data_IF_878260760993
#
_entry.id   IF_878260760993
#
_cell.length_a   1.000
_cell.length_b   1.000
_cell.length_c   1.000
_cell.angle_alpha   90.00
_cell.angle_beta   90.00
_cell.angle_gamma   90.00
#
_symmetry.space_group_name_H-M   'P 1'
#
loop_
_entity.id
_entity.type
_entity.pdbx_description
1 polymer ?
#
# COMPACT_ATOMS: atom_id res chain seq x y z
N UNK A 1 -18.39 -38.03 1.65
CA UNK A 1 -16.66 -38.85 1.84
C UNK A 1 -15.80 -37.47 1.53
N UNK A 2 -15.94 -36.47 0.35
CA UNK A 2 -15.07 -35.57 0.14
C UNK A 2 -14.47 -34.57 1.55
N UNK A 3 -14.90 -34.23 2.93
CA UNK A 3 -14.32 -33.44 3.68
C UNK A 3 -13.02 -33.71 4.68
N UNK A 4 -12.86 -35.41 5.00
CA UNK A 4 -12.09 -36.02 5.48
C UNK A 4 -10.47 -36.02 4.91
N UNK A 5 -10.84 -35.94 3.27
CA UNK A 5 -9.75 -36.59 2.85
C UNK A 5 -8.77 -34.65 2.53
N UNK A 6 -9.70 -33.79 2.78
CA UNK A 6 -9.51 -31.84 2.69
C UNK A 6 -8.12 -31.79 3.77
N UNK A 7 -9.20 -32.00 4.53
CA UNK A 7 -8.98 -31.76 6.72
C UNK A 7 -7.32 -32.26 6.38
N UNK A 8 -7.14 -33.47 6.19
CA UNK A 8 -5.97 -34.54 6.20
C UNK A 8 -4.92 -33.77 5.30
N UNK A 9 -4.96 -33.52 4.25
CA UNK A 9 -4.43 -32.48 3.13
C UNK A 9 -3.83 -31.21 3.56
N UNK A 10 -5.06 -30.62 4.20
CA UNK A 10 -4.54 -29.21 5.43
C UNK A 10 -3.95 -28.78 6.17
N UNK A 11 -4.05 -30.13 6.69
CA UNK A 11 -3.05 -30.25 8.08
C UNK A 11 -1.71 -30.52 7.79
N UNK A 12 -1.43 -31.52 6.74
CA UNK A 12 -0.15 -31.50 6.31
C UNK A 12 0.74 -30.50 5.86
N UNK A 13 -0.18 -29.77 4.99
CA UNK A 13 0.51 -28.33 4.40
C UNK A 13 0.49 -27.79 5.61
N UNK A 14 0.11 -27.31 6.36
CA UNK A 14 0.12 -26.82 7.98
C UNK A 14 1.48 -27.30 8.19
N UNK A 15 1.57 -28.08 8.53
CA UNK A 15 2.84 -28.95 9.03
C UNK A 15 4.24 -28.93 7.83
N UNK A 16 4.15 -28.84 6.53
CA UNK A 16 5.09 -28.64 6.16
C UNK A 16 5.87 -27.30 5.92
N UNK A 17 4.53 -26.00 6.35
CA UNK A 17 4.76 -25.17 6.16
C UNK A 17 5.60 -24.38 7.17
N UNK A 18 5.02 -25.08 8.67
CA UNK A 18 5.46 -24.78 9.80
C UNK A 18 7.36 -24.95 9.92
N UNK A 19 7.06 -26.69 9.54
CA UNK A 19 8.96 -27.11 9.32
C UNK A 19 9.78 -26.19 8.45
N UNK A 20 9.53 -25.66 7.57
CA UNK A 20 9.74 -24.86 6.43
C UNK A 20 10.32 -23.10 7.30
N UNK A 21 9.36 -22.91 7.84
CA UNK A 21 9.42 -21.82 8.46
C UNK A 21 10.48 -21.41 9.57
N UNK A 22 10.46 -23.02 10.31
CA UNK A 22 11.53 -23.30 11.45
C UNK A 22 12.68 -23.29 11.18
N UNK A 23 13.06 -23.83 9.49
CA UNK A 23 14.27 -24.22 9.44
C UNK A 23 14.72 -22.66 8.78
N UNK A 24 13.86 -21.93 8.43
CA UNK A 24 14.02 -20.75 7.50
C UNK A 24 14.53 -19.65 8.77
N UNK A 25 14.06 -19.65 10.22
CA UNK A 25 14.27 -19.10 10.80
C UNK A 25 15.93 -19.50 11.71
N UNK A 26 16.30 -20.22 11.41
CA UNK A 26 17.10 -20.98 12.11
C UNK A 26 18.17 -20.37 11.54
N UNK A 27 18.07 -20.08 9.83
CA UNK A 27 18.95 -19.84 9.09
C UNK A 27 19.53 -18.27 8.88
N UNK A 28 18.44 -17.51 9.77
CA UNK A 28 17.98 -15.71 9.63
C UNK A 28 19.51 -15.52 9.35
N UNK A 29 20.29 -15.99 10.53
CA UNK A 29 21.72 -15.02 11.03
C UNK A 29 22.63 -15.31 9.75
N UNK A 30 22.84 -16.21 9.17
CA UNK A 30 23.34 -16.30 7.60
C UNK A 30 22.99 -15.50 6.48
N UNK A 31 21.79 -15.70 6.32
CA UNK A 31 20.48 -15.24 5.55
C UNK A 31 20.55 -13.56 5.26
N UNK A 32 20.51 -12.57 6.34
CA UNK A 32 20.08 -11.50 6.29
C UNK A 32 21.17 -10.56 7.03
N UNK A 33 21.54 -9.46 6.76
CA UNK A 33 22.14 -8.72 7.60
C UNK A 33 21.09 -8.04 8.82
N UNK A 34 19.92 -7.61 8.79
CA UNK A 34 19.09 -6.87 9.75
C UNK A 34 17.78 -8.07 9.53
N UNK A 35 17.06 -8.03 10.24
CA UNK A 35 15.82 -8.64 10.23
C UNK A 35 14.90 -7.93 11.71
N UNK A 36 13.62 -7.55 11.14
CA UNK A 36 12.66 -7.00 12.22
C UNK A 36 11.55 -7.82 12.17
N UNK A 37 11.25 -8.65 13.38
CA UNK A 37 9.44 -9.07 13.49
C UNK A 37 9.07 -7.96 14.21
N UNK A 38 7.90 -7.79 13.22
CA UNK A 38 6.94 -6.81 14.16
C UNK A 38 5.35 -7.45 14.18
N UNK A 39 4.82 -8.12 15.39
CA UNK A 39 3.75 -8.54 15.24
C UNK A 39 2.50 -7.47 14.89
N UNK A 40 1.58 -7.16 14.12
CA UNK A 40 0.59 -6.07 14.07
C UNK A 40 -0.83 -6.63 15.09
N UNK A 41 -1.37 -6.13 15.55
CA UNK A 41 -2.93 -6.32 15.74
C UNK A 41 -3.73 -7.05 14.78
N UNK A 42 -3.68 -6.44 13.77
CA UNK A 42 -4.56 -6.84 12.26
C UNK A 42 -3.80 -6.51 11.38
N UNK A 43 -4.29 -7.69 10.21
CA UNK A 43 -3.17 -7.82 9.28
C UNK A 43 -3.21 -6.13 8.30
N UNK A 44 -2.13 -5.76 8.03
CA UNK A 44 -2.07 -5.59 6.47
C UNK A 44 -2.17 -5.34 5.47
N UNK A 45 -3.40 -4.49 4.32
CA UNK A 45 -2.97 -4.71 2.70
C UNK A 45 -2.41 -4.27 2.43
N UNK A 46 -1.81 -3.18 2.54
CA UNK A 46 -0.24 -2.42 2.19
C UNK A 46 0.35 -1.86 2.93
N UNK A 47 1.51 -1.62 2.42
CA UNK A 47 2.68 -0.97 3.28
C UNK A 47 3.24 -0.19 2.08
N UNK A 48 4.08 1.06 2.62
CA UNK A 48 4.89 2.16 1.95
C UNK A 48 5.97 2.63 2.83
N UNK A 49 7.15 2.48 2.47
CA UNK A 49 8.52 3.09 3.02
C UNK A 49 8.02 5.04 2.46
N UNK A 50 8.24 5.61 3.44
CA UNK A 50 8.52 7.14 3.25
C UNK A 50 9.75 7.48 3.48
N UNK A 51 9.82 8.86 3.63
CA UNK A 51 11.34 9.38 4.07
C UNK A 51 11.96 9.29 4.75
N UNK A 52 13.45 8.75 4.72
CA UNK A 52 14.29 8.88 5.83
C UNK A 52 14.74 10.47 6.67
N UNK A 53 14.33 10.04 8.24
CA UNK A 53 14.29 10.64 9.40
C UNK A 53 15.38 11.15 9.58
N UNK A 54 16.39 10.48 9.64
CA UNK A 54 17.89 10.64 10.46
C UNK A 54 18.54 9.68 10.42
N UNK A 55 19.55 9.65 11.68
CA UNK A 55 20.46 8.59 11.79
C UNK A 55 20.94 8.79 12.52
N UNK A 56 20.71 7.39 13.82
CA UNK A 56 21.49 6.81 15.53
C UNK A 56 23.03 6.37 15.06
N UNK A 57 23.25 6.43 16.27
CA UNK A 57 24.58 6.04 15.95
C UNK A 57 25.04 4.66 15.17
N UNK A 58 23.96 3.77 15.64
CA UNK A 58 23.75 2.48 14.88
C UNK A 58 22.38 1.78 14.17
N UNK A 59 21.92 2.93 14.20
CA UNK A 59 20.45 2.84 13.17
C UNK A 59 20.09 3.75 12.19
N UNK A 60 19.76 3.58 11.43
CA UNK A 60 18.62 4.51 10.60
C UNK A 60 17.39 4.67 10.77
N UNK A 61 16.93 5.57 11.28
CA UNK A 61 15.18 6.08 11.25
C UNK A 61 14.54 6.44 10.06
N UNK A 62 13.17 5.85 9.72
CA UNK A 62 12.88 5.86 8.47
C UNK A 62 11.35 5.55 8.83
N UNK A 63 10.49 6.45 7.81
CA UNK A 63 8.78 6.35 7.94
C UNK A 63 8.54 5.52 7.64
N UNK A 64 7.55 4.45 7.92
CA UNK A 64 6.76 3.50 7.02
C UNK A 64 5.77 3.81 7.41
N UNK A 65 4.53 3.29 6.28
CA UNK A 65 2.96 3.76 6.44
C UNK A 65 2.73 2.15 6.06
N UNK A 66 1.25 2.09 6.56
CA UNK A 66 0.73 0.53 6.70
C UNK A 66 -1.08 1.10 6.72
N UNK A 67 -1.61 0.26 6.72
CA UNK A 67 -3.43 0.08 7.33
C UNK A 67 -3.53 -1.07 7.92
N UNK A 68 -4.26 -0.76 8.69
CA UNK A 68 -5.77 -2.00 9.42
C UNK A 68 -6.22 -2.38 8.25
N UNK A 69 -6.48 -3.65 8.38
CA UNK A 69 -7.78 -4.52 8.14
C UNK A 69 -8.49 -5.19 8.99
N UNK A 70 -9.77 -5.05 8.89
CA UNK A 70 -10.62 -5.76 9.84
C UNK A 70 -10.61 -4.84 11.24
N UNK A 71 -9.82 -3.61 11.77
CA UNK A 71 -10.45 -2.94 12.59
C UNK A 71 -11.40 -1.75 12.54
N UNK A 72 -12.30 -1.81 13.28
CA UNK A 72 -13.61 -0.56 13.80
C UNK A 72 -13.31 0.47 14.26
N UNK A 73 -12.81 1.60 14.10
CA UNK A 73 -12.59 1.34 12.43
C UNK A 73 -11.43 1.59 11.82
N UNK A 74 -11.04 0.91 10.44
CA UNK A 74 -10.10 0.89 10.06
C UNK A 74 -8.94 2.12 10.06
N UNK A 75 -7.95 1.98 10.13
CA UNK A 75 -6.41 3.33 10.41
C UNK A 75 -5.20 3.06 9.40
N UNK A 76 -5.01 4.06 9.04
CA UNK A 76 -3.93 4.38 8.44
C UNK A 76 -3.07 4.87 9.41
N UNK A 77 -1.90 3.75 9.70
CA UNK A 77 -1.14 3.95 10.26
C UNK A 77 0.61 4.78 10.00
N UNK A 78 0.92 5.82 10.49
CA UNK A 78 2.07 6.25 10.58
C UNK A 78 3.12 5.98 11.48
N UNK A 79 4.19 5.04 11.33
CA UNK A 79 5.04 4.74 12.11
C UNK A 79 6.81 5.15 12.14
N UNK A 80 7.81 4.85 12.79
CA UNK A 80 8.89 5.01 12.35
C UNK A 80 9.61 3.52 12.36
N UNK A 81 10.79 3.23 11.50
CA UNK A 81 11.22 2.23 12.08
C UNK A 81 12.74 2.33 12.26
N UNK A 82 13.48 1.60 12.79
CA UNK A 82 14.66 2.27 13.76
C UNK A 82 15.09 0.67 13.12
N UNK A 83 16.40 1.04 11.69
CA UNK A 83 16.65 0.08 10.77
C UNK A 83 18.17 0.12 11.25
N UNK A 84 19.00 -1.45 12.13
CA UNK A 84 19.87 -1.16 12.50
C UNK A 84 21.30 -0.89 10.74
N UNK A 85 21.62 -0.07 10.72
CA UNK A 85 23.26 0.06 10.36
C UNK A 85 23.55 -1.10 9.78
N UNK A 86 24.67 -1.22 8.39
CA UNK A 86 25.09 -2.76 8.08
C UNK A 86 26.36 -3.19 8.59
N UNK A 87 26.58 -4.12 9.55
CA UNK A 87 27.73 -4.81 10.38
C UNK A 87 27.17 -4.24 11.79
N UNK A 88 26.25 -3.31 12.25
CA UNK A 88 26.01 -3.09 13.42
C UNK A 88 25.11 -4.20 14.42
N UNK A 89 24.32 -4.96 13.70
CA UNK A 89 23.67 -6.27 13.85
C UNK A 89 24.20 -7.52 14.46
N UNK A 90 23.71 -7.80 15.74
CA UNK A 90 24.52 -8.97 16.39
C UNK A 90 24.27 -9.98 15.66
N UNK A 91 24.33 -11.00 14.47
CA UNK A 91 23.64 -12.06 14.18
C UNK A 91 23.15 -13.29 14.86
N UNK A 92 23.77 -13.11 16.47
CA UNK A 92 23.66 -14.57 17.46
C UNK A 92 22.09 -14.11 17.82
N UNK A 93 21.57 -13.10 17.54
CA UNK A 93 20.22 -12.11 18.43
C UNK A 93 19.21 -12.41 17.23
N UNK A 94 19.41 -12.60 15.97
CA UNK A 94 19.07 -12.80 14.46
C UNK A 94 17.63 -13.63 14.56
N UNK A 95 17.60 -14.89 15.27
CA UNK A 95 16.92 -15.96 15.28
C UNK A 95 16.16 -15.93 16.79
N UNK A 96 16.14 -14.74 17.29
CA UNK A 96 15.96 -15.39 18.83
C UNK A 96 14.40 -13.79 18.76
N UNK A 97 13.57 -13.68 17.61
CA UNK A 97 12.32 -12.92 17.93
C UNK A 97 11.29 -13.87 18.47
N UNK A 98 10.43 -13.06 19.49
CA UNK A 98 9.30 -13.71 19.21
C UNK A 98 8.13 -13.06 18.15
N UNK A 99 7.32 -14.50 17.78
CA UNK A 99 6.34 -13.80 16.21
C UNK A 99 5.46 -12.98 16.76
N UNK A 100 4.69 -13.22 18.05
CA UNK A 100 3.29 -12.21 18.96
C UNK A 100 3.75 -11.10 19.25
N UNK A 101 5.25 -10.75 19.50
CA UNK A 101 5.45 -9.41 20.24
C UNK A 101 5.41 -8.40 18.99
N UNK A 102 4.88 -7.49 18.92
CA UNK A 102 5.44 -5.68 18.16
C UNK A 102 7.29 -6.05 19.15
N UNK A 103 8.13 -5.32 17.69
CA UNK A 103 9.43 -5.06 17.68
C UNK A 103 9.67 -3.35 18.15
N UNK A 104 10.54 -3.19 19.27
CA UNK A 104 10.85 -2.33 19.53
C UNK A 104 11.42 -1.19 18.66
N UNK A 105 11.78 -1.90 17.67
CA UNK A 105 12.40 -1.04 16.67
C UNK A 105 11.25 -0.04 15.84
N UNK A 106 9.98 -1.00 15.97
CA UNK A 106 8.80 0.03 15.52
C UNK A 106 7.70 1.01 16.04
N UNK A 107 7.89 2.19 16.34
CA UNK A 107 6.93 2.99 16.90
C UNK A 107 6.39 3.82 16.59
N UNK A 108 4.80 3.46 16.35
CA UNK A 108 3.36 3.64 16.11
C UNK A 108 3.63 5.26 16.35
N UNK A 109 3.20 6.29 15.68
CA UNK A 109 3.07 7.89 15.71
C UNK A 109 1.45 8.55 15.86
N UNK A 110 0.90 7.77 14.69
CA UNK A 110 -0.27 8.10 14.58
C UNK A 110 -1.30 7.07 13.86
N UNK A 111 -2.26 7.19 13.91
CA UNK A 111 -3.73 6.45 13.96
C UNK A 111 -4.26 7.53 12.95
N UNK A 112 -4.98 7.38 12.01
CA UNK A 112 -5.61 8.35 11.18
C UNK A 112 -7.20 7.35 10.76
N UNK A 113 -7.98 7.66 11.23
CA UNK A 113 -8.83 7.09 10.73
C UNK A 113 -9.55 6.89 9.05
N UNK A 114 -9.71 5.73 8.59
CA UNK A 114 -10.36 5.91 7.30
C UNK A 114 -11.51 6.02 7.34
N UNK A 115 -11.55 7.33 5.96
CA UNK A 115 -13.05 7.80 5.59
C UNK A 115 -13.99 6.29 5.61
N UNK A 116 -15.38 7.10 6.50
CA UNK A 116 -16.37 5.42 6.52
C UNK A 116 -15.86 4.25 6.84
N UNK A 117 -14.40 4.37 7.56
CA UNK A 117 -14.22 3.25 8.02
C UNK A 117 -14.05 1.59 7.05
N UNK A 118 -13.54 2.28 5.62
CA UNK A 118 -13.03 1.48 4.18
C UNK A 118 -11.83 1.57 4.29
N UNK A 119 -11.81 -0.02 4.13
CA UNK A 119 -10.70 -0.76 3.77
C UNK A 119 -9.52 0.09 2.79
N UNK A 120 -8.57 0.61 3.30
CA UNK A 120 -7.13 0.72 2.23
C UNK A 120 -7.01 0.09 1.70
N UNK A 121 -6.67 -0.05 0.01
CA UNK A 121 -6.04 -1.56 -0.75
C UNK A 121 -4.33 -0.82 -0.98
N UNK A 122 -4.44 0.51 -1.02
CA UNK A 122 -2.54 0.99 -1.46
C UNK A 122 -2.56 2.60 -0.40
N UNK A 123 -1.79 2.58 -0.40
CA UNK A 123 -1.04 3.84 -0.23
C UNK A 123 0.53 4.06 -0.68
N UNK A 124 0.56 5.44 -1.45
CA UNK A 124 1.59 6.03 -2.11
C UNK A 124 1.62 7.45 -1.52
N UNK A 125 3.22 7.72 -1.75
CA UNK A 125 4.01 8.71 -0.92
C UNK A 125 4.12 9.93 -2.08
N UNK A 126 4.07 11.25 -2.02
CA UNK A 126 4.26 12.41 -2.71
C UNK A 126 6.21 12.49 -2.86
N UNK A 127 6.41 12.16 -3.64
CA UNK A 127 7.50 12.42 -3.82
C UNK A 127 8.25 13.96 -3.52
N UNK A 128 7.53 15.02 -4.32
CA UNK A 128 7.82 16.60 -4.13
C UNK A 128 7.12 17.02 -3.22
N UNK A 129 6.22 16.17 -1.99
CA UNK A 129 6.38 16.63 -0.91
C UNK A 129 5.68 15.75 -0.03
N UNK A 130 7.26 15.51 0.85
CA UNK A 130 7.09 14.27 1.77
C UNK A 130 5.83 13.99 2.58
N UNK A 131 5.19 15.09 3.21
CA UNK A 131 3.98 15.04 4.39
C UNK A 131 2.42 14.92 3.49
N UNK A 132 2.17 14.82 2.03
CA UNK A 132 1.27 14.01 1.61
C UNK A 132 1.12 12.91 1.16
N UNK A 133 0.23 11.88 1.26
CA UNK A 133 -0.16 10.51 0.93
C UNK A 133 -1.50 10.40 0.16
N UNK A 134 -1.40 9.50 -0.57
CA UNK A 134 -2.76 8.65 -1.35
C UNK A 134 -2.69 7.89 -1.22
N UNK A 135 -4.05 7.55 -1.08
CA UNK A 135 -4.96 6.42 -0.79
C UNK A 135 -5.97 5.83 -1.66
N UNK A 136 -5.90 4.95 -2.01
CA UNK A 136 -7.14 3.92 -2.65
C UNK A 136 -7.66 3.03 -1.55
N UNK A 137 -9.07 3.07 -1.46
CA UNK A 137 -9.85 1.93 -0.76
C UNK A 137 -10.95 1.48 -1.74
N UNK A 138 -12.16 0.94 -0.88
CA UNK A 138 -12.87 0.40 -1.57
C UNK A 138 -13.88 1.64 -2.16
N UNK A 139 -13.90 2.82 -2.01
CA UNK A 139 -14.34 3.57 -2.49
C UNK A 139 -14.05 4.32 -3.89
N UNK A 140 -15.01 4.81 -4.80
CA UNK A 140 -14.61 5.29 -5.77
C UNK A 140 -13.86 6.93 -5.79
N UNK A 141 -13.85 6.80 -5.13
CA UNK A 141 -12.88 8.82 -4.53
C UNK A 141 -10.97 7.75 -4.11
N UNK A 142 -10.17 8.67 -4.26
CA UNK A 142 -8.62 8.68 -4.16
C UNK A 142 -9.08 9.44 -2.75
N UNK A 143 -7.84 9.58 -1.91
CA UNK A 143 -8.31 10.55 -0.66
C UNK A 143 -6.68 11.34 -0.35
N UNK A 144 -6.21 12.31 0.05
CA UNK A 144 -5.50 13.06 -0.02
C UNK A 144 -5.13 13.59 0.90
N UNK A 145 -4.03 12.87 1.94
CA UNK A 145 -3.76 13.52 3.30
C UNK A 145 -2.67 14.31 3.41
N UNK A 146 -3.11 15.15 4.53
CA UNK A 146 -1.55 16.13 4.81
C UNK A 146 -1.28 15.75 6.30
N UNK A 147 -0.49 14.95 6.44
CA UNK A 147 0.48 14.51 7.72
C UNK A 147 0.89 15.70 8.49
N UNK A 148 1.22 17.03 8.29
CA UNK A 148 2.05 18.21 8.66
C UNK A 148 0.91 18.51 10.27
N UNK A 149 -0.02 18.34 9.40
CA UNK A 149 -1.56 18.79 10.16
C UNK A 149 -2.18 17.67 11.14
N UNK A 150 -1.96 16.39 11.88
CA UNK A 150 -1.82 15.26 12.37
C UNK A 150 -3.40 15.21 12.77
N UNK A 151 -3.83 16.79 13.19
CA UNK A 151 -5.45 16.96 13.98
C UNK A 151 -6.27 16.65 13.56
N UNK A 152 -6.68 16.98 12.12
CA UNK A 152 -7.48 17.11 11.09
C UNK A 152 -7.31 15.78 10.41
N UNK A 153 -7.86 14.57 11.57
CA UNK A 153 -8.08 13.41 10.71
C UNK A 153 -9.22 13.40 9.55
N UNK A 154 -8.79 14.30 8.56
CA UNK A 154 -9.80 14.35 7.39
C UNK A 154 -8.96 14.70 6.44
N UNK A 155 -9.22 14.05 4.89
CA UNK A 155 -8.42 14.41 3.99
C UNK A 155 -8.32 15.61 3.46
N UNK A 156 -7.52 16.19 2.57
CA UNK A 156 -7.40 17.67 2.53
C UNK A 156 -7.57 17.88 1.31
N UNK A 157 -7.62 16.57 0.38
CA UNK A 157 -8.72 16.74 -0.99
C UNK A 157 -8.99 15.54 -0.96
N UNK A 158 -9.96 15.06 -2.10
CA UNK A 158 -10.87 14.06 -2.68
C UNK A 158 -10.53 13.98 -4.34
N UNK A 159 -9.97 13.18 -4.16
CA UNK A 159 -10.09 13.02 -6.26
C UNK A 159 -11.18 12.09 -6.83
N UNK A 160 -11.89 12.63 -7.62
CA UNK A 160 -13.18 11.69 -7.68
C UNK A 160 -12.89 11.44 -9.69
N UNK A 161 -14.04 10.69 -9.83
CA UNK A 161 -14.41 10.16 -11.15
C UNK A 161 -14.23 9.15 -11.89
N UNK A 162 -13.73 8.13 -10.97
CA UNK A 162 -14.02 6.39 -11.04
C UNK A 162 -15.49 6.43 -11.11
N UNK A 163 -15.63 5.51 -11.56
CA UNK A 163 -17.79 5.18 -11.61
C UNK A 163 -17.46 3.42 -10.57
N UNK A 164 -17.02 3.07 -10.57
CA UNK A 164 -16.86 1.14 -10.15
C UNK A 164 -15.95 1.22 -8.88
N UNK A 165 -16.05 2.04 -7.91
CA UNK A 165 -15.19 1.70 -6.50
C UNK A 165 -15.55 0.87 -5.60
N UNK A 166 -16.07 -0.08 -6.20
CA UNK A 166 -16.97 -1.06 -5.10
C UNK A 166 -16.19 -2.46 -5.29
N UNK A 167 -15.54 -2.83 -5.71
CA UNK A 167 -14.86 -4.39 -5.16
C UNK A 167 -13.54 -4.27 -4.40
N UNK A 168 -13.14 -5.73 -4.67
CA UNK A 168 -11.72 -6.61 -4.76
C UNK A 168 -10.19 -6.40 -5.61
N UNK A 169 -10.39 -5.03 -6.37
CA UNK A 169 -9.75 -4.94 -7.59
C UNK A 169 -8.61 -3.84 -7.09
N UNK A 170 -9.06 -3.13 -6.26
CA UNK A 170 -8.94 -1.66 -6.38
C UNK A 170 -7.20 -1.39 -5.77
N UNK A 171 -6.62 -1.76 -6.85
CA UNK A 171 -5.37 -2.08 -6.13
C UNK A 171 -4.11 -0.62 -7.21
N UNK A 172 -4.74 -0.22 -8.40
CA UNK A 172 -4.03 0.31 -9.39
C UNK A 172 -3.87 2.20 -8.80
N UNK A 173 -2.92 2.17 -8.29
CA UNK A 173 -2.34 3.76 -7.75
C UNK A 173 -0.91 3.63 -7.75
N UNK A 174 -0.38 4.94 -8.58
CA UNK A 174 0.92 5.27 -8.33
C UNK A 174 1.05 6.87 -8.56
N UNK A 175 2.64 7.44 -8.00
CA UNK A 175 2.80 8.73 -8.54
C UNK A 175 3.65 9.27 -8.23
N UNK A 176 3.68 9.99 -9.47
CA UNK A 176 4.49 10.72 -10.04
C UNK A 176 6.26 11.05 -9.46
N UNK A 177 7.17 10.89 -9.68
CA UNK A 177 8.57 11.29 -9.13
C UNK A 177 8.85 12.42 -9.62
N UNK A 178 8.30 12.82 -10.72
CA UNK A 178 9.05 14.26 -11.10
C UNK A 178 8.15 15.21 -11.18
N UNK A 179 6.65 14.98 -11.38
CA UNK A 179 5.59 16.01 -11.19
C UNK A 179 4.29 15.71 -10.10
N UNK A 180 3.62 16.53 -9.36
CA UNK A 180 2.78 16.10 -8.58
C UNK A 180 1.20 15.32 -8.85
N UNK A 181 2.18 14.39 -9.70
CA UNK A 181 0.85 14.02 -10.92
C UNK A 181 0.44 12.03 -9.75
N UNK A 182 -0.76 11.63 -10.36
CA UNK A 182 -1.37 11.01 -9.45
C UNK A 182 -1.98 9.84 -10.59
N UNK A 183 -1.45 8.74 -10.23
CA UNK A 183 -2.59 7.71 -11.51
C UNK A 183 -3.49 7.08 -10.78
N UNK A 184 -4.70 6.44 -10.85
CA UNK A 184 -5.92 5.55 -10.39
C UNK A 184 -6.27 4.64 -11.81
N UNK A 185 -6.23 3.53 -11.63
CA UNK A 185 -7.16 2.67 -12.79
C UNK A 185 -8.30 2.18 -11.47
N UNK A 186 -9.25 2.00 -12.41
CA UNK A 186 -10.27 0.52 -11.64
C UNK A 186 -11.04 -0.02 -12.49
N UNK A 187 -12.10 -0.37 -12.34
CA UNK A 187 -12.75 -1.41 -12.44
C UNK A 187 -13.59 -1.52 -14.01
N UNK A 188 -13.69 -0.13 -14.19
CA UNK A 188 -14.72 0.47 -15.30
C UNK A 188 -13.69 0.26 -16.11
N UNK A 189 -12.11 -0.01 -16.28
CA UNK A 189 -11.09 -0.38 -17.55
C UNK A 189 -10.83 1.32 -17.72
N UNK A 190 -11.27 2.52 -16.92
CA UNK A 190 -11.05 3.75 -17.08
C UNK A 190 -9.52 3.97 -16.07
N UNK A 191 -8.54 4.63 -16.72
CA UNK A 191 -7.30 5.82 -15.68
C UNK A 191 -7.48 6.39 -15.80
N UNK A 192 -7.39 7.14 -14.54
CA UNK A 192 -7.71 8.81 -14.31
C UNK A 192 -6.11 9.49 -13.99
N UNK A 193 -5.96 10.72 -14.55
CA UNK A 193 -4.88 10.90 -13.61
C UNK A 193 -5.25 12.49 -13.42
N UNK A 194 -4.85 12.59 -11.91
CA UNK A 194 -4.73 14.37 -12.01
C UNK A 194 -3.83 14.50 -11.41
N UNK A 195 -3.62 16.06 -11.61
CA UNK A 195 -2.34 16.80 -11.09
C UNK A 195 -2.45 17.64 -9.74
N UNK A 196 -1.60 17.79 -8.90
CA UNK A 196 -2.10 18.51 -7.65
C UNK A 196 -0.74 20.02 -7.17
N UNK A 197 -1.40 20.70 -6.75
CA UNK A 197 0.16 21.52 -6.39
C UNK A 197 0.70 20.81 -5.39
N UNK A 198 1.51 21.54 -5.18
CA UNK A 198 2.69 21.86 -3.41
C UNK A 198 1.02 21.28 -2.15
N UNK A 199 0.67 22.50 -2.07
CA UNK A 199 -0.35 22.98 -1.33
C UNK A 199 -1.63 21.89 -2.31
N UNK A 200 -2.04 20.58 -1.54
CA UNK A 200 -3.05 19.81 -2.26
C UNK A 200 -4.70 20.92 -2.03
N UNK A 201 -4.57 21.70 -0.83
CA UNK A 201 -5.72 22.79 -0.87
C UNK A 201 -5.70 24.18 -1.63
N UNK A 202 -4.66 24.05 -2.43
CA UNK A 202 -4.71 25.19 -3.31
C UNK A 202 -4.94 24.90 -4.80
N UNK A 203 -5.27 23.29 -5.16
CA UNK A 203 -4.84 22.59 -6.04
C UNK A 203 -6.06 23.26 -7.29
N UNK A 204 -5.45 23.67 -8.52
CA UNK A 204 -6.58 24.16 -9.57
C UNK A 204 -7.83 23.40 -9.73
N UNK A 205 -9.07 23.53 -9.93
CA UNK A 205 -10.23 22.64 -9.99
C UNK A 205 -10.66 22.27 -8.79
N UNK A 206 -9.85 21.99 -7.73
CA UNK A 206 -10.43 21.68 -6.55
C UNK A 206 -11.51 22.73 -5.86
N UNK A 207 -12.87 22.43 -5.91
CA UNK A 207 -14.44 23.31 -5.48
C UNK A 207 -14.06 23.22 -4.33
N UNK A 208 -14.93 23.52 -3.21
CA UNK A 208 -15.39 23.78 -1.82
C UNK A 208 -15.54 23.07 -1.24
N UNK A 209 -16.04 21.80 -1.28
CA UNK A 209 -16.01 20.02 -0.70
C UNK A 209 -14.77 19.94 -0.67
N UNK A 210 -13.83 19.95 -1.21
CA UNK A 210 -12.22 19.81 -1.63
C UNK A 210 -12.25 18.72 -2.63
N UNK A 211 -13.06 18.33 -3.23
CA UNK A 211 -13.41 17.34 -4.61
C UNK A 211 -12.53 17.79 -5.71
N UNK A 212 -11.40 17.02 -6.81
CA UNK A 212 -10.61 17.25 -7.97
C UNK A 212 -10.62 16.77 -8.54
N UNK A 213 -11.86 16.76 -9.57
CA UNK A 213 -11.83 16.40 -11.36
C UNK A 213 -10.68 15.85 -11.58
N UNK A 214 -10.65 14.80 -12.58
CA UNK A 214 -9.42 14.30 -13.39
C UNK A 214 -9.10 15.53 -14.26
N UNK A 215 -7.33 15.32 -14.74
CA UNK A 215 -7.19 16.08 -15.41
C UNK A 215 -7.04 15.54 -17.13
N UNK A 216 -6.82 13.87 -16.86
CA UNK A 216 -6.82 13.05 -18.08
C UNK A 216 -8.07 11.93 -17.98
N UNK A 217 -8.47 11.37 -19.02
CA UNK A 217 -9.28 10.07 -18.44
C UNK A 217 -8.56 9.54 -20.33
N UNK A 218 -8.23 7.80 -19.58
CA UNK A 218 -7.56 6.77 -21.01
C UNK A 218 -8.47 5.86 -20.77
N UNK A 219 -9.12 5.38 -21.83
CA UNK A 219 -10.06 4.61 -21.85
C UNK A 219 -10.09 3.17 -22.61
N UNK A 220 -8.26 2.45 -22.56
CA UNK A 220 -8.34 1.84 -23.48
C UNK A 220 -8.60 0.26 -23.37
N UNK A 221 -8.54 -0.14 -21.75
CA UNK A 221 -8.84 -1.26 -20.97
C UNK A 221 -10.40 -1.58 -21.37
N UNK A 222 -10.44 -2.78 -22.22
CA UNK A 222 -11.73 -3.65 -21.67
C UNK A 222 -11.96 -4.28 -20.59
N UNK A 223 -11.14 -4.18 -19.12
CA UNK A 223 -11.50 -5.28 -18.25
C UNK A 223 -11.11 -3.92 -16.88
N UNK A 224 -11.11 -4.39 -15.89
CA UNK A 224 -10.46 -3.92 -14.75
C UNK A 224 -8.75 -3.64 -14.89
N UNK A 225 -8.44 -2.47 -14.28
CA UNK A 225 -7.17 -2.28 -14.53
C UNK A 225 -6.63 -2.79 -13.14
N UNK A 226 -5.56 -3.33 -12.81
CA UNK A 226 -5.19 -3.94 -12.22
C UNK A 226 -3.75 -3.40 -11.31
N UNK A 227 -2.97 -2.92 -12.54
CA UNK A 227 -2.12 -2.01 -11.94
C UNK A 227 -1.56 -0.83 -12.94
N UNK A 228 -0.55 0.52 -12.38
CA UNK A 228 -0.74 1.33 -13.23
C UNK A 228 0.92 1.97 -12.99
N UNK A 229 1.50 2.05 -13.04
CA UNK A 229 2.93 2.49 -12.84
C UNK A 229 3.54 3.88 -14.18
N UNK A 230 4.29 4.81 -13.42
CA UNK A 230 4.34 6.25 -13.93
C UNK A 230 6.00 5.31 -14.07
N UNK A 231 6.51 6.47 -15.94
CA UNK A 231 7.73 6.15 -16.72
C UNK A 231 8.93 6.76 -15.05
N UNK A 232 9.74 6.34 -14.38
CA UNK A 232 10.41 6.64 -13.31
C UNK A 232 11.47 8.40 -14.18
N UNK A 233 11.50 8.64 -15.35
CA UNK A 233 12.11 9.73 -16.34
C UNK A 233 10.92 10.33 -16.76
N UNK A 234 9.66 10.51 -16.76
CA UNK A 234 8.89 11.25 -17.55
C UNK A 234 7.46 11.73 -16.77
N UNK A 235 7.21 12.36 -16.43
CA UNK A 235 5.97 12.42 -15.62
C UNK A 235 4.26 12.25 -17.09
N UNK A 236 4.65 11.82 -18.03
CA UNK A 236 3.98 12.34 -19.42
C UNK A 236 3.80 10.58 -19.93
N UNK A 237 4.60 9.92 -19.43
CA UNK A 237 4.48 8.01 -19.93
C UNK A 237 4.20 7.03 -18.80
N UNK A 238 3.40 6.55 -18.79
CA UNK A 238 3.13 5.41 -17.82
C UNK A 238 2.91 4.12 -18.73
N UNK A 239 3.10 3.33 -17.48
CA UNK A 239 2.23 1.96 -18.46
C UNK A 239 1.28 1.22 -17.53
N UNK A 240 0.11 -0.01 -17.88
CA UNK A 240 -0.69 -0.29 -17.13
C UNK A 240 -0.92 -1.75 -17.69
N UNK A 241 -1.56 -2.43 -16.54
CA UNK A 241 -1.72 -3.85 -16.83
C UNK A 241 -3.57 -3.88 -16.39
N UNK A 242 -4.04 -4.79 -17.15
CA UNK A 242 -5.83 -5.55 -16.80
C UNK A 242 -5.61 -6.78 -16.98
N UNK A 243 -7.23 -6.86 -16.06
CA UNK A 243 -7.37 -8.60 -15.93
C UNK A 243 -7.90 -9.15 -16.58
N UNK A 244 -6.73 -9.89 -17.40
CA UNK A 244 -7.25 -10.71 -19.14
C UNK A 244 -8.00 -12.09 -18.22
N UNK A 245 -9.28 -11.36 -19.07
CA UNK A 245 -10.26 -12.71 -19.25
C UNK A 245 -10.41 -14.12 -19.95
N UNK A 246 -9.68 -14.74 -19.19
CA UNK A 246 -9.96 -16.04 -19.79
C UNK A 246 -10.80 -16.75 -19.97
N UNK A 247 -11.69 -16.44 -21.25
CA UNK A 247 -12.85 -16.77 -21.23
C UNK A 247 -13.31 -15.99 -22.77
N UNK A 248 -13.55 -16.31 -23.91
CA UNK A 248 -14.16 -16.47 -25.21
C UNK A 248 -12.95 -16.44 -26.49
N UNK A 249 -12.48 -17.73 -26.54
CA UNK A 249 -11.83 -18.44 -27.86
C UNK A 249 -13.37 -19.67 -28.12
N UNK A 250 -14.09 -19.61 -28.27
CA UNK A 250 -14.80 -20.45 -28.85
C UNK A 250 -14.14 -20.99 -29.51
N UNK A 251 -14.11 -22.28 -30.11
CA UNK A 251 -13.49 -22.91 -31.65
C UNK A 251 -14.50 -22.56 -32.51
N UNK A 252 -14.41 -21.65 -33.07
CA UNK A 252 -14.93 -22.42 -34.90
C UNK A 252 -14.08 -23.26 -34.83
N UNK A 253 -14.83 -24.54 -34.74
CA UNK A 253 -14.20 -25.63 -36.02
C UNK A 253 -14.99 -25.71 -36.84
N UNK A 254 -14.61 -25.79 -38.11
CA UNK A 254 -15.41 -26.07 -38.82
C UNK A 254 -16.07 -27.16 -39.89
#
# INVERSE_FOLDING_TARGET
>A
MGSKDNDQNDESKDTVQSNNYQQWKKHTPLLYDTLINHHLTHPSSCIRWGHRLGEEQNHIIQRVYYCERGAAPNTIISANVKIAKPRTTDPMKMDKFEETLSSPSVTVLTRIPTPNGTEVNKIYTCEQNLNILFTKSDLNELHVWDLSSPESFIPVATLTGHSEGSCDSNFALDSSVIEPRVLSGDRDGIILMWSLDNNPKSTPGRDANGMIPPLSKFEGHQATVEDVCFNPSSSSEFCSVLRSCSNEFGGEEL
#
